data_IF_943628266865
#
_entry.id   IF_943628266865
#
_cell.length_a   1.000
_cell.length_b   1.000
_cell.length_c   1.000
_cell.angle_alpha   90.00
_cell.angle_beta   90.00
_cell.angle_gamma   90.00
#
_symmetry.space_group_name_H-M   'P 1'
#
loop_
_entity.id
_entity.type
_entity.pdbx_description
1 polymer ?
#
# COMPACT_ATOMS: atom_id res chain seq x y z
N UNK A 1 8.39 14.04 5.86
CA UNK A 1 7.26 13.32 5.08
C UNK A 1 6.59 14.23 4.67
N UNK A 2 7.09 15.51 3.67
CA UNK A 2 5.91 16.19 3.04
C UNK A 2 5.21 16.01 1.63
N UNK A 3 5.65 14.79 0.49
CA UNK A 3 5.14 13.98 -0.01
C UNK A 3 4.81 12.93 0.26
N UNK A 4 3.66 12.57 0.15
CA UNK A 4 3.10 11.24 0.73
C UNK A 4 1.87 11.07 -0.42
N UNK A 5 1.99 9.62 -0.61
CA UNK A 5 1.35 8.66 -1.57
C UNK A 5 0.62 7.24 -0.73
N UNK A 6 -0.64 7.31 -1.13
CA UNK A 6 -1.26 5.88 -0.65
C UNK A 6 -2.02 5.13 -1.50
N UNK A 7 -2.30 3.74 -1.47
CA UNK A 7 -2.62 3.22 -2.81
C UNK A 7 -3.77 1.94 -1.20
N UNK A 8 -5.28 2.11 -1.71
CA UNK A 8 -6.75 1.77 -0.61
C UNK A 8 -6.45 2.71 0.15
N UNK A 9 -7.72 3.57 0.60
CA UNK A 9 -8.31 4.65 1.44
C UNK A 9 -9.32 3.75 2.21
N UNK A 10 -10.22 3.63 1.57
CA UNK A 10 -11.66 2.49 2.18
C UNK A 10 -12.17 3.38 3.56
N UNK A 11 -11.78 3.34 4.19
CA UNK A 11 -12.26 4.23 5.78
C UNK A 11 -11.78 5.36 5.49
N UNK A 12 -10.57 5.41 5.79
CA UNK A 12 -9.68 7.10 5.53
C UNK A 12 -9.00 7.13 6.96
N UNK A 13 -8.58 6.20 7.37
CA UNK A 13 -7.57 5.65 9.14
C UNK A 13 -6.27 6.12 8.71
N UNK A 14 -5.66 5.41 7.87
CA UNK A 14 -4.59 5.75 7.16
C UNK A 14 -4.17 7.17 6.63
N UNK A 15 -4.96 7.72 5.99
CA UNK A 15 -4.80 8.87 5.31
C UNK A 15 -5.08 10.06 6.16
N UNK A 16 -6.04 9.86 7.63
CA UNK A 16 -6.20 10.77 8.61
C UNK A 16 -5.05 11.14 9.08
N UNK A 17 -4.08 9.61 9.63
CA UNK A 17 -2.80 9.70 10.76
C UNK A 17 -2.00 10.53 9.23
N UNK A 18 -1.78 9.67 8.54
CA UNK A 18 -0.39 10.73 7.38
C UNK A 18 -0.90 12.01 7.57
N UNK A 19 -2.32 12.56 7.16
CA UNK A 19 -2.42 13.96 6.71
C UNK A 19 -2.25 14.90 7.89
N UNK A 20 -2.09 14.09 9.83
CA UNK A 20 -2.54 14.57 10.89
C UNK A 20 -1.11 14.91 11.18
N UNK A 21 0.01 14.09 10.67
CA UNK A 21 1.24 14.24 10.81
C UNK A 21 1.91 15.38 10.11
N UNK A 22 1.31 15.31 8.60
CA UNK A 22 1.66 16.55 8.26
C UNK A 22 1.22 17.57 8.24
N UNK A 23 -0.03 18.00 9.12
CA UNK A 23 -1.00 19.42 9.06
C UNK A 23 0.56 20.53 9.93
N UNK A 24 0.53 21.74 9.48
CA UNK A 24 1.43 22.65 9.67
C UNK A 24 2.44 22.71 8.80
N UNK A 25 3.03 21.74 8.12
CA UNK A 25 3.78 21.51 7.20
C UNK A 25 4.03 22.23 5.85
N UNK A 26 4.47 23.37 5.37
CA UNK A 26 4.41 24.54 4.41
C UNK A 26 4.47 23.44 3.13
N UNK A 27 3.42 22.89 2.08
CA UNK A 27 3.92 22.40 0.75
C UNK A 27 3.91 21.17 0.88
N UNK A 28 2.84 20.63 2.36
CA UNK A 28 2.61 19.51 2.49
C UNK A 28 1.49 18.99 1.74
N UNK A 29 1.75 17.67 1.31
CA UNK A 29 0.44 17.06 -0.16
C UNK A 29 0.63 15.43 0.77
N UNK A 30 -0.98 14.80 0.91
CA UNK A 30 -1.29 13.12 0.27
C UNK A 30 -1.84 12.91 -0.60
N UNK A 31 -1.40 11.77 -1.57
CA UNK A 31 -2.34 12.03 -3.13
C UNK A 31 -2.90 10.25 -2.35
N UNK A 32 -4.04 9.90 -2.21
CA UNK A 32 -4.76 9.23 -1.86
C UNK A 32 -5.37 8.24 -3.25
N UNK A 33 -5.37 7.10 -3.29
CA UNK A 33 -5.81 6.41 -4.87
C UNK A 33 -6.81 5.43 -4.29
N UNK A 34 -8.01 5.29 -4.55
CA UNK A 34 -9.35 4.38 -4.20
C UNK A 34 -10.31 4.44 -5.03
N UNK A 35 -10.48 4.11 -6.12
CA UNK A 35 -11.44 3.98 -6.97
C UNK A 35 -13.00 3.34 -6.41
N UNK A 36 -13.05 2.79 -4.89
CA UNK A 36 -14.49 2.58 -4.41
C UNK A 36 -14.64 3.39 -3.14
N UNK A 37 -14.44 4.34 -2.92
CA UNK A 37 -14.91 5.29 -1.97
C UNK A 37 -16.48 5.16 -2.28
N UNK A 38 -17.45 5.37 -2.92
CA UNK A 38 -18.47 5.15 -3.51
C UNK A 38 -19.19 3.74 -2.54
N UNK A 39 -18.70 2.58 -2.68
CA UNK A 39 -18.88 1.48 -1.87
C UNK A 39 -18.74 1.75 -0.26
N UNK A 40 -17.90 2.54 0.17
CA UNK A 40 -17.75 2.93 1.58
C UNK A 40 -18.41 4.44 2.16
N UNK A 41 -19.17 4.39 1.19
CA UNK A 41 -20.46 5.54 1.46
C UNK A 41 -19.65 6.69 1.83
N UNK A 42 -18.42 6.83 0.65
CA UNK A 42 -17.82 7.89 0.99
C UNK A 42 -17.61 8.48 2.56
N UNK A 43 -17.27 7.18 3.31
CA UNK A 43 -17.20 7.72 4.87
C UNK A 43 -15.82 7.98 5.12
N UNK A 44 -14.47 7.56 4.28
CA UNK A 44 -13.43 7.97 4.44
C UNK A 44 -13.52 10.08 4.51
N UNK A 45 -13.91 10.32 3.03
CA UNK A 45 -13.94 11.34 2.32
C UNK A 45 -14.50 12.17 3.29
N UNK A 46 -15.43 11.54 4.12
CA UNK A 46 -16.53 12.85 5.63
C UNK A 46 -15.44 12.59 6.46
N UNK A 47 -15.13 11.78 6.89
CA UNK A 47 -13.81 11.90 8.33
C UNK A 47 -12.63 12.82 7.80
N UNK A 48 -12.01 12.53 6.68
CA UNK A 48 -11.09 13.67 6.32
C UNK A 48 -11.99 15.48 6.45
N UNK A 49 -13.33 15.42 5.70
CA UNK A 49 -13.70 17.03 5.81
C UNK A 49 -14.00 17.29 7.50
N UNK A 50 -14.48 16.55 8.24
CA UNK A 50 -14.85 16.77 9.48
C UNK A 50 -13.85 17.27 10.59
N UNK A 51 -12.51 16.63 9.75
CA UNK A 51 -11.55 17.14 10.56
C UNK A 51 -10.69 17.80 10.46
N UNK A 52 -10.86 18.60 9.32
CA UNK A 52 -10.55 20.00 8.53
C UNK A 52 -9.23 20.05 7.85
N UNK A 53 -8.98 18.39 7.39
CA UNK A 53 -7.50 18.09 6.18
C UNK A 53 -7.56 17.99 5.24
N UNK A 54 -8.93 18.44 4.24
CA UNK A 54 -8.92 18.32 3.40
C UNK A 54 -7.97 18.74 2.26
N UNK A 55 -7.44 20.13 2.53
CA UNK A 55 -6.57 21.09 2.25
C UNK A 55 -5.30 20.29 1.53
N UNK A 56 -4.92 19.18 2.98
CA UNK A 56 -3.71 18.43 2.56
C UNK A 56 -3.62 17.44 1.20
N UNK A 57 -5.23 17.07 0.78
CA UNK A 57 -5.28 15.69 0.52
C UNK A 57 -5.43 16.32 -1.06
N UNK A 58 -5.23 15.09 -1.82
CA UNK A 58 -5.31 14.85 -3.41
C UNK A 58 -6.33 13.60 -3.29
N UNK A 59 -7.51 13.47 -3.57
CA UNK A 59 -7.62 12.62 -3.61
C UNK A 59 -8.18 11.94 -5.05
N UNK A 60 -7.73 10.77 -5.50
CA UNK A 60 -7.85 9.86 -7.03
C UNK A 60 -8.67 8.72 -6.78
N UNK A 61 -10.26 8.76 -7.63
CA UNK A 61 -10.94 8.05 -7.63
C UNK A 61 -10.96 6.88 -8.33
N UNK A 62 -9.88 6.58 -8.86
CA UNK A 62 -9.11 5.62 -10.00
C UNK A 62 -9.01 4.75 -9.20
N UNK A 63 -8.16 3.95 -10.62
CA UNK A 63 -7.38 2.38 -10.47
C UNK A 63 -5.71 3.24 -10.00
N UNK A 64 -5.59 2.63 -9.39
CA UNK A 64 -3.30 2.45 -9.14
C UNK A 64 -2.83 2.26 -10.45
N UNK A 65 -3.28 1.44 -11.03
CA UNK A 65 -2.32 1.19 -12.17
C UNK A 65 -2.94 2.09 -13.60
N UNK A 66 -3.89 3.42 -13.31
CA UNK A 66 -3.89 3.96 -13.83
C UNK A 66 -3.24 5.68 -13.86
N UNK A 67 -3.00 5.74 -12.13
CA UNK A 67 -2.82 7.05 -11.74
C UNK A 67 -1.65 7.13 -11.72
N UNK A 68 -0.96 6.13 -10.89
CA UNK A 68 0.27 5.70 -10.93
C UNK A 68 1.56 6.06 -12.05
N UNK A 69 1.14 5.56 -13.59
CA UNK A 69 1.98 6.00 -14.72
C UNK A 69 1.43 7.37 -14.86
N UNK A 70 0.64 7.84 -14.53
CA UNK A 70 0.50 9.31 -15.01
C UNK A 70 1.22 10.07 -13.91
N UNK A 71 0.80 9.70 -12.95
CA UNK A 71 1.66 10.41 -11.75
C UNK A 71 3.21 10.68 -11.77
N UNK A 72 3.74 9.49 -12.89
CA UNK A 72 5.46 9.09 -12.74
C UNK A 72 5.25 10.01 -13.84
N UNK A 73 4.61 10.21 -14.76
CA UNK A 73 4.93 10.58 -16.56
C UNK A 73 4.89 12.38 -16.04
N UNK A 74 3.89 12.76 -14.98
CA UNK A 74 3.78 14.62 -14.43
C UNK A 74 5.30 15.05 -13.68
N UNK A 75 5.99 13.57 -13.79
CA UNK A 75 7.29 14.26 -13.02
C UNK A 75 7.42 14.24 -11.37
N UNK A 76 5.95 13.32 -10.64
CA UNK A 76 5.61 13.45 -9.34
C UNK A 76 6.95 13.06 -8.64
N UNK A 77 7.09 13.50 -7.27
CA UNK A 77 8.26 12.59 -5.94
C UNK A 77 7.28 12.74 -4.87
N UNK A 78 7.71 11.42 -4.43
CA UNK A 78 7.07 11.18 -3.09
C UNK A 78 8.59 10.70 -2.09
N UNK A 79 8.14 11.01 -0.72
CA UNK A 79 8.48 10.86 0.61
C UNK A 79 8.10 9.34 0.76
N UNK A 80 7.02 9.43 1.09
CA UNK A 80 6.44 8.85 1.82
C UNK A 80 5.25 7.61 0.88
N UNK A 81 5.09 6.13 0.87
CA UNK A 81 4.13 5.34 0.63
C UNK A 81 3.21 4.78 1.54
N UNK A 82 2.12 4.48 1.22
CA UNK A 82 1.68 3.58 2.12
C UNK A 82 0.83 2.72 1.24
N UNK A 83 1.09 1.18 1.08
CA UNK A 83 0.60 0.57 0.01
C UNK A 83 -0.57 -0.78 0.60
N UNK A 84 -2.08 -0.26 0.07
CA UNK A 84 -2.99 -1.16 1.03
C UNK A 84 -3.98 -1.41 0.11
N UNK A 85 -3.48 -1.21 -1.15
CA UNK A 85 -4.63 -1.35 -2.02
C UNK A 85 -4.73 -3.15 -2.85
N UNK A 86 -4.84 -3.20 -3.48
CA UNK A 86 -5.24 -4.37 -4.20
C UNK A 86 -4.01 -5.36 -3.67
N UNK A 87 -4.91 -6.55 -3.30
CA UNK A 87 -4.06 -7.71 -2.40
C UNK A 87 -3.71 -9.08 -3.50
N UNK A 88 -4.16 -8.69 -4.72
CA UNK A 88 -3.28 -9.40 -5.73
C UNK A 88 -1.74 -8.86 -6.11
N UNK A 89 -1.08 -10.42 -6.34
CA UNK A 89 0.51 -9.69 -6.64
C UNK A 89 1.15 -8.79 -7.71
N UNK A 90 0.27 -8.67 -8.54
CA UNK A 90 0.39 -7.79 -9.57
C UNK A 90 -0.04 -6.63 -9.32
N UNK A 91 -1.26 -6.34 -8.99
CA UNK A 91 -1.40 -5.14 -8.51
C UNK A 91 -0.48 -4.72 -7.57
N UNK A 92 0.31 -5.10 -6.07
CA UNK A 92 0.59 -4.63 -4.69
C UNK A 92 2.04 -4.79 -5.96
N UNK A 93 2.25 -5.26 -6.88
CA UNK A 93 3.33 -5.35 -7.62
C UNK A 93 3.75 -3.86 -8.37
N UNK A 94 2.87 -3.79 -9.23
CA UNK A 94 2.39 -2.32 -10.24
C UNK A 94 2.75 -1.08 -9.10
N UNK A 95 1.94 -1.42 -8.21
CA UNK A 95 1.77 0.04 -6.93
C UNK A 95 3.40 0.17 -6.50
N UNK A 96 3.92 -1.06 -6.08
CA UNK A 96 5.56 -0.94 -5.92
C UNK A 96 6.29 0.10 -6.58
N UNK A 97 6.11 -1.13 -7.94
CA UNK A 97 6.92 -0.24 -9.13
C UNK A 97 7.46 1.03 -9.32
N UNK A 98 5.82 1.65 -9.44
CA UNK A 98 5.76 3.03 -10.18
C UNK A 98 6.19 3.80 -8.66
N UNK A 99 6.04 3.67 -7.51
CA UNK A 99 6.47 4.08 -6.14
C UNK A 99 7.81 4.20 -5.95
N UNK A 100 8.38 3.39 -6.38
CA UNK A 100 10.11 3.31 -6.51
C UNK A 100 10.23 4.10 -7.51
N UNK A 101 9.94 4.00 -8.81
CA UNK A 101 10.20 5.33 -10.03
C UNK A 101 10.37 6.51 -9.26
N UNK A 102 8.91 6.85 -8.28
CA UNK A 102 8.85 8.29 -7.70
C UNK A 102 9.44 8.74 -6.67
N UNK A 103 9.85 7.58 -6.20
CA UNK A 103 10.04 7.84 -4.61
C UNK A 103 11.90 8.50 -4.28
N UNK A 104 11.69 9.41 -3.50
CA UNK A 104 13.05 10.16 -3.47
C UNK A 104 14.41 9.03 -2.44
N UNK A 105 15.55 9.46 -2.95
CA UNK A 105 16.74 8.68 -1.97
C UNK A 105 16.10 9.22 -0.50
N UNK A 106 16.46 7.77 0.30
CA UNK A 106 15.74 8.37 1.88
C UNK A 106 14.76 8.58 2.03
N UNK A 107 13.73 8.40 1.00
CA UNK A 107 12.09 8.60 1.18
C UNK A 107 11.73 6.89 1.45
N UNK A 108 10.53 6.60 2.35
CA UNK A 108 10.31 5.30 2.95
C UNK A 108 8.68 4.53 2.53
N UNK A 109 8.62 3.32 1.90
CA UNK A 109 7.76 2.96 1.87
C UNK A 109 6.77 1.71 2.60
N UNK A 110 5.85 2.10 3.19
CA UNK A 110 5.24 0.70 4.13
C UNK A 110 4.17 0.10 2.92
N UNK A 111 4.26 -0.93 3.45
CA UNK A 111 3.08 -2.19 2.74
C UNK A 111 2.68 -2.95 3.88
N UNK A 112 1.17 -2.73 3.70
CA UNK A 112 0.38 -3.47 4.86
C UNK A 112 -0.10 -4.83 4.40
N UNK A 113 -0.75 -5.83 5.15
CA UNK A 113 -0.95 -7.29 4.60
C UNK A 113 -0.22 -7.96 4.30
N UNK A 114 1.17 -8.04 4.52
CA UNK A 114 2.36 -8.71 4.38
C UNK A 114 2.30 -10.09 4.91
N UNK A 115 1.15 -10.60 5.79
CA UNK A 115 0.79 -11.56 5.61
C UNK A 115 0.08 -12.81 4.91
N UNK A 116 -0.56 -11.65 3.74
CA UNK A 116 -1.61 -12.28 2.60
C UNK A 116 -0.14 -12.83 1.81
N UNK A 117 -0.51 -14.16 0.98
CA UNK A 117 0.81 -14.54 0.21
C UNK A 117 1.17 -13.36 -0.60
N UNK A 118 0.49 -13.15 -1.64
CA UNK A 118 0.68 -12.17 -2.87
C UNK A 118 1.32 -11.10 -2.36
N UNK A 119 1.14 -10.64 -1.07
CA UNK A 119 2.29 -9.20 -0.66
C UNK A 119 3.24 -10.05 -0.36
N UNK A 120 2.86 -10.34 1.12
CA UNK A 120 4.05 -11.78 1.31
C UNK A 120 5.86 -12.30 0.17
N UNK A 121 5.46 -12.29 -0.91
CA UNK A 121 5.91 -12.83 -2.13
C UNK A 121 6.71 -10.82 -2.68
N UNK A 122 5.85 -10.04 -2.24
CA UNK A 122 6.30 -9.07 -2.62
C UNK A 122 7.10 -8.35 -2.13
N UNK A 123 7.01 -8.61 -0.62
CA UNK A 123 8.11 -8.21 0.32
C UNK A 123 9.24 -8.83 1.14
N UNK A 124 9.16 -10.11 -0.08
CA UNK A 124 10.42 -11.18 -0.03
C UNK A 124 11.31 -10.84 -0.99
N UNK A 125 10.52 -10.37 -2.37
CA UNK A 125 11.23 -10.05 -3.41
C UNK A 125 12.15 -8.45 -3.13
N UNK A 126 11.16 -7.38 -2.71
CA UNK A 126 11.76 -6.47 -2.32
C UNK A 126 13.22 -6.75 -1.19
N UNK A 127 12.94 -7.85 -0.55
CA UNK A 127 13.92 -7.92 0.85
C UNK A 127 15.28 -9.01 0.10
N UNK A 128 15.01 -9.22 -0.90
CA UNK A 128 15.78 -10.34 -1.79
C UNK A 128 16.64 -9.45 -2.97
N UNK A 129 15.73 -8.68 -3.47
CA UNK A 129 15.91 -8.16 -4.86
C UNK A 129 16.08 -6.62 -5.29
N UNK A 130 16.07 -6.07 -4.17
CA UNK A 130 16.21 -4.56 -4.07
C UNK A 130 17.23 -4.03 -3.61
N UNK A 131 18.86 -4.48 -3.49
CA UNK A 131 19.70 -3.95 -2.60
C UNK A 131 19.36 -3.10 -2.10
N UNK A 132 19.02 -1.88 -3.03
CA UNK A 132 18.91 -0.42 -2.87
C UNK A 132 17.58 -0.05 -2.00
N UNK A 133 17.19 -0.79 -1.07
CA UNK A 133 16.16 -0.70 0.01
C UNK A 133 16.87 -1.31 1.09
N UNK A 134 16.54 -0.40 2.09
CA UNK A 134 16.82 -1.24 3.40
C UNK A 134 15.35 -1.51 4.60
N UNK A 135 15.62 -2.36 5.48
CA UNK A 135 13.96 -2.64 6.64
C UNK A 135 14.14 -1.60 7.67
N UNK A 136 13.21 -0.62 7.69
CA UNK A 136 13.29 -0.01 8.93
C UNK A 136 12.97 -0.28 10.13
N UNK A 137 13.04 -0.08 11.06
CA UNK A 137 11.78 0.20 12.71
C UNK A 137 11.37 -1.54 12.67
N UNK A 138 11.15 -1.50 14.18
CA UNK A 138 9.57 -2.22 14.44
C UNK A 138 8.50 -2.25 14.12
N UNK A 139 8.08 -1.79 12.78
CA UNK A 139 6.22 -2.17 12.36
C UNK A 139 5.80 -3.52 13.23
N UNK A 140 4.20 -3.32 13.12
CA UNK A 140 3.33 -4.44 13.29
C UNK A 140 3.94 -5.78 12.37
N UNK A 141 3.09 -6.89 12.82
CA UNK A 141 3.88 -8.11 11.88
C UNK A 141 2.96 -8.30 10.83
N UNK A 142 1.84 -7.71 10.23
CA UNK A 142 1.33 -7.49 9.27
C UNK A 142 1.77 -6.18 8.60
N UNK A 143 3.51 -5.56 8.68
CA UNK A 143 3.62 -4.38 7.83
C UNK A 143 4.92 -5.24 7.53
N UNK A 144 5.27 -4.34 6.63
CA UNK A 144 6.78 -4.09 6.05
C UNK A 144 6.92 -2.79 6.00
N UNK A 145 8.04 -1.64 6.72
CA UNK A 145 8.67 -0.52 6.07
C UNK A 145 10.28 -0.74 5.51
N UNK A 146 10.47 -0.04 4.40
CA UNK A 146 11.60 -0.22 3.76
C UNK A 146 11.86 1.38 3.34
N UNK A 147 12.92 1.82 3.24
CA UNK A 147 13.47 2.70 3.76
C UNK A 147 14.64 3.15 1.51
N UNK A 148 14.44 3.41 0.91
CA UNK A 148 15.33 3.82 -0.47
C UNK A 148 16.35 4.26 0.03
N UNK A 149 17.55 3.38 -0.25
CA UNK A 149 19.32 4.02 0.72
C UNK A 149 19.86 4.14 -0.90
N UNK A 150 19.29 4.38 -2.78
CA UNK A 150 19.99 4.38 -3.62
C UNK A 150 19.78 4.11 -5.07
N UNK A 151 20.34 4.12 -5.95
CA UNK A 151 19.51 3.55 -6.99
C UNK A 151 19.61 2.18 -7.40
N UNK A 152 18.48 1.52 -8.23
CA UNK A 152 18.85 0.52 -8.23
C UNK A 152 20.15 -0.03 -9.35
N UNK A 153 20.65 -1.43 -8.94
CA UNK A 153 22.15 -1.23 -9.47
C UNK A 153 21.98 -3.13 -10.30
N UNK A 154 20.45 -3.33 -10.14
CA UNK A 154 20.44 -4.70 -10.85
C UNK A 154 20.71 -4.71 -12.44
N UNK A 155 21.70 -5.95 -12.79
CA UNK A 155 21.15 -5.88 -14.16
C UNK A 155 20.69 -6.44 -15.19
N UNK A 156 20.24 -5.78 -16.05
CA UNK A 156 18.57 -5.86 -17.14
C UNK A 156 18.47 -7.44 -17.03
N UNK A 157 19.39 -8.82 -17.12
CA UNK A 157 18.67 -9.36 -16.83
C UNK A 157 18.46 -10.01 -15.37
N UNK A 158 19.00 -9.53 -14.60
CA UNK A 158 18.56 -9.81 -13.50
C UNK A 158 17.49 -10.87 -12.92
N UNK A 159 17.74 -12.13 -12.55
CA UNK A 159 16.32 -12.95 -12.01
C UNK A 159 16.39 -13.74 -10.90
N UNK A 160 15.78 -13.71 -9.59
CA UNK A 160 16.07 -14.66 -8.90
C UNK A 160 14.31 -15.38 -8.77
N UNK A 161 14.66 -16.59 -8.54
CA UNK A 161 12.88 -17.53 -9.05
C UNK A 161 12.30 -17.05 -7.21
N UNK A 162 10.75 -16.71 -7.22
CA UNK A 162 9.88 -16.13 -6.53
C UNK A 162 9.07 -17.92 -5.65
N UNK A 163 9.61 -18.24 -4.79
CA UNK A 163 8.89 -19.29 -4.27
C UNK A 163 9.72 -19.65 -3.15
N UNK A 164 9.13 -20.19 -1.70
CA UNK A 164 9.52 -20.61 -0.66
C UNK A 164 8.61 -21.55 -0.41
N UNK A 165 8.77 -22.69 -0.04
CA UNK A 165 7.85 -24.12 0.91
C UNK A 165 7.07 -23.90 1.96
N UNK A 166 7.44 -22.95 2.63
CA UNK A 166 6.81 -21.80 3.89
C UNK A 166 5.71 -21.25 3.38
N UNK A 167 6.25 -20.46 1.88
CA UNK A 167 4.99 -19.79 1.30
C UNK A 167 3.57 -20.95 1.10
N UNK A 168 4.07 -22.09 0.40
CA UNK A 168 2.99 -23.13 0.45
C UNK A 168 2.29 -23.68 1.34
N UNK A 169 2.66 -23.83 2.73
CA UNK A 169 1.67 -24.11 3.95
C UNK A 169 1.28 -22.72 4.70
N UNK A 170 1.43 -21.97 4.83
CA UNK A 170 0.59 -20.29 4.97
C UNK A 170 -0.35 -20.01 4.15
N UNK A 171 -0.49 -20.24 2.84
CA UNK A 171 -1.56 -20.48 2.30
C UNK A 171 -2.87 -20.83 1.82
N UNK A 172 -2.51 -22.50 1.90
CA UNK A 172 -3.37 -22.94 2.56
C UNK A 172 -4.12 -22.88 3.42
N UNK A 173 -3.74 -22.46 4.42
CA UNK A 173 -4.05 -22.09 5.69
C UNK A 173 -4.92 -20.40 6.22
N UNK A 174 -4.17 -19.93 5.24
CA UNK A 174 -5.29 -18.41 5.72
C UNK A 174 -6.31 -18.47 4.23
N UNK A 175 -6.03 -19.53 3.60
CA UNK A 175 -7.39 -19.76 2.23
C UNK A 175 -8.33 -20.15 3.15
N UNK A 176 -8.76 -21.23 3.78
CA UNK A 176 -9.00 -22.75 4.67
C UNK A 176 -9.80 -21.51 5.74
N UNK A 177 -8.89 -20.73 6.79
CA UNK A 177 -9.56 -20.01 7.03
C UNK A 177 -9.93 -18.43 6.71
N UNK A 178 -10.03 -18.28 5.74
CA UNK A 178 -11.18 -16.75 5.18
C UNK A 178 -12.20 -17.74 4.51
N UNK A 179 -12.22 -18.85 3.82
CA UNK A 179 -13.43 -19.81 3.51
C UNK A 179 -14.56 -19.93 4.43
N UNK A 180 -13.78 -20.60 5.76
CA UNK A 180 -14.63 -20.75 7.15
C UNK A 180 -14.82 -19.48 7.99
N UNK A 181 -14.65 -18.63 7.65
CA UNK A 181 -15.27 -17.21 7.97
C UNK A 181 -16.47 -16.60 7.37
N UNK A 182 -16.50 -16.95 6.32
CA UNK A 182 -17.34 -16.56 5.09
C UNK A 182 -18.63 -17.83 5.35
N UNK A 183 -18.57 -19.49 5.80
CA UNK A 183 -19.22 -19.89 6.39
C UNK A 183 -20.31 -19.80 7.88
N UNK A 184 -19.15 -19.13 8.49
CA UNK A 184 -19.98 -19.03 9.62
C UNK A 184 -21.03 -17.22 9.53
N UNK A 185 -20.91 -16.71 8.93
CA UNK A 185 -21.79 -15.14 8.71
C UNK A 185 -22.75 -15.73 7.63
N UNK A 186 -23.12 -16.96 6.84
CA UNK A 186 -24.21 -16.90 6.94
C UNK A 186 -25.03 -18.04 7.36
N UNK A 187 -24.91 -18.55 8.83
CA UNK A 187 -25.73 -19.83 9.47
C UNK A 187 -26.58 -18.83 10.48
N UNK A 188 -26.28 -17.51 10.48
CA UNK A 188 -27.10 -16.36 11.75
C UNK A 188 -28.10 -15.11 10.73
N UNK A 189 -29.12 -16.05 10.31
CA UNK A 189 -30.52 -15.22 10.09
C UNK A 189 -31.37 -16.16 10.21
N UNK A 190 -32.04 -16.54 11.02
CA UNK A 190 -33.17 -17.37 11.44
C UNK A 190 -34.30 -15.92 11.27
N UNK A 191 -35.45 -15.71 10.15
CA UNK A 191 -36.35 -15.07 10.03
C UNK A 191 -37.50 -16.05 8.68
N UNK A 192 -38.05 -16.91 9.55
CA UNK A 192 -39.41 -17.01 8.90
C UNK A 192 -40.38 -16.81 10.08
#
# INVERSE_FOLDING_TARGET
LRRSLETGFANGASAVHILSAQQGLKGARHIVIDPFQERYADVGLRNVRRLGLSRGMRFEPHYSHEVLPRLQREGERIDFAFIDGGHRFDEAFVDFYYIDLMLVHGGFVVIHDVKLRPVATLASWIRRDKSNYRRVGNVPRNMLMVQKTGPDTRPWWHYRSFGTMKGLLTHSLHVWRSRTRLSTTRRDNPEA
#
